data_IF_620535592056
#
_entry.id   IF_620535592056
#
_cell.length_a   1.000
_cell.length_b   1.000
_cell.length_c   1.000
_cell.angle_alpha   90.00
_cell.angle_beta   90.00
_cell.angle_gamma   90.00
#
_symmetry.space_group_name_H-M   'P 1'
#
loop_
_entity.id
_entity.type
_entity.pdbx_description
1 polymer ?
#
# COMPACT_ATOMS: atom_id res chain seq x y z
N UNK A 1 -75.55 -42.01 38.67
CA UNK A 1 -74.67 -43.08 39.23
C UNK A 1 -73.68 -43.07 37.97
N UNK A 2 -72.87 -42.64 37.86
CA UNK A 2 -71.36 -42.57 37.35
C UNK A 2 -70.33 -41.71 37.51
N UNK A 3 -69.43 -41.76 38.23
CA UNK A 3 -68.45 -41.18 38.22
C UNK A 3 -67.23 -41.08 36.80
N UNK A 4 -67.14 -39.76 36.45
CA UNK A 4 -66.79 -39.58 35.47
C UNK A 4 -64.64 -39.26 36.16
N UNK A 5 -63.94 -39.85 36.07
CA UNK A 5 -62.55 -39.06 36.66
C UNK A 5 -61.79 -37.79 35.23
N UNK A 6 -61.58 -37.50 35.93
CA UNK A 6 -60.85 -36.36 34.86
C UNK A 6 -59.47 -36.57 35.22
N UNK A 7 -58.41 -37.14 34.26
CA UNK A 7 -57.15 -37.28 34.46
C UNK A 7 -56.13 -35.50 33.76
N UNK A 8 -56.11 -35.15 34.64
CA UNK A 8 -55.16 -34.12 34.29
C UNK A 8 -53.60 -34.31 33.99
N UNK A 9 -53.31 -34.34 32.20
CA UNK A 9 -51.73 -34.31 32.00
C UNK A 9 -51.08 -33.33 32.08
N UNK A 10 -50.43 -33.33 32.77
CA UNK A 10 -48.57 -32.29 32.97
C UNK A 10 -47.95 -32.61 31.58
N UNK A 11 -48.28 -31.44 31.02
CA UNK A 11 -47.42 -31.38 29.66
C UNK A 11 -45.76 -30.86 30.52
N UNK A 12 -44.64 -31.66 30.40
CA UNK A 12 -43.72 -31.22 31.05
C UNK A 12 -43.03 -30.72 29.78
N UNK A 13 -42.74 -29.20 29.36
CA UNK A 13 -42.20 -28.60 28.00
C UNK A 13 -40.61 -28.92 28.65
N UNK A 14 -40.01 -29.13 27.87
CA UNK A 14 -38.40 -29.31 28.23
C UNK A 14 -37.76 -28.41 27.25
N UNK A 15 -37.70 -27.03 27.10
CA UNK A 15 -37.12 -26.02 27.05
C UNK A 15 -35.36 -26.55 26.46
N UNK A 16 -35.43 -26.94 25.36
CA UNK A 16 -34.11 -27.25 24.83
C UNK A 16 -33.28 -26.17 24.50
N UNK A 17 -32.61 -25.22 25.81
CA UNK A 17 -31.54 -24.20 25.36
C UNK A 17 -30.35 -24.91 24.74
N UNK A 18 -30.62 -24.64 22.91
CA UNK A 18 -29.34 -25.22 22.14
C UNK A 18 -28.56 -24.13 22.42
N UNK A 19 -27.39 -24.63 23.07
CA UNK A 19 -25.82 -24.11 23.13
C UNK A 19 -25.57 -24.49 22.08
N UNK A 20 -26.03 -22.85 21.34
CA UNK A 20 -24.77 -22.78 19.94
C UNK A 20 -23.47 -22.07 20.43
N UNK A 21 -22.76 -23.19 20.74
CA UNK A 21 -21.33 -22.71 20.55
C UNK A 21 -21.10 -21.97 19.25
N UNK A 22 -21.00 -20.77 19.40
CA UNK A 22 -20.01 -20.33 18.44
C UNK A 22 -18.91 -20.70 18.24
N UNK A 23 -18.18 -21.81 17.21
CA UNK A 23 -16.90 -22.04 16.57
C UNK A 23 -16.12 -20.74 16.84
N UNK A 24 -15.88 -20.58 18.09
CA UNK A 24 -14.29 -19.74 18.07
C UNK A 24 -13.36 -20.17 16.59
N UNK A 25 -14.05 -19.43 15.37
CA UNK A 25 -12.75 -19.70 14.31
C UNK A 25 -11.55 -19.37 14.87
N UNK A 26 -10.28 -19.74 14.57
CA UNK A 26 -8.75 -19.55 15.87
C UNK A 26 -7.89 -18.96 14.44
N UNK A 27 -8.71 -17.62 14.65
CA UNK A 27 -7.75 -16.67 13.74
C UNK A 27 -6.56 -16.68 13.88
N UNK A 28 -5.96 -16.85 13.03
CA UNK A 28 -4.66 -16.48 13.02
C UNK A 28 -3.93 -14.93 13.62
N UNK A 29 -3.57 -15.42 14.98
CA UNK A 29 -3.00 -14.26 15.82
C UNK A 29 -2.11 -13.17 15.33
N UNK A 30 -1.71 -12.94 14.11
CA UNK A 30 -1.57 -11.96 13.13
C UNK A 30 -2.58 -11.09 12.66
N UNK A 31 -3.31 -11.87 12.00
CA UNK A 31 -4.53 -11.66 11.52
C UNK A 31 -5.94 -10.79 12.37
N UNK A 32 -5.91 -11.03 13.77
CA UNK A 32 -6.24 -10.75 14.61
C UNK A 32 -5.59 -8.85 15.51
N UNK A 33 -4.17 -9.30 15.41
CA UNK A 33 -3.56 -7.94 15.66
C UNK A 33 -3.84 -6.99 14.69
N UNK A 34 -4.09 -7.31 13.30
CA UNK A 34 -4.13 -6.58 11.73
C UNK A 34 -5.36 -6.25 12.11
N UNK A 35 -6.27 -6.68 12.43
CA UNK A 35 -8.09 -6.29 12.72
C UNK A 35 -7.83 -4.99 14.01
N UNK A 36 -7.26 -5.35 15.11
CA UNK A 36 -7.06 -4.41 16.22
C UNK A 36 -6.18 -2.79 15.90
N UNK A 37 -5.25 -3.42 14.89
CA UNK A 37 -4.93 -1.82 14.46
C UNK A 37 -6.05 -1.33 13.33
N UNK A 38 -6.48 -2.10 12.32
CA UNK A 38 -7.32 -1.35 11.88
C UNK A 38 -8.68 -0.40 12.55
N UNK A 39 -8.78 -1.11 13.10
CA UNK A 39 -9.94 -0.50 14.27
C UNK A 39 -9.77 0.20 14.96
N UNK A 40 -8.19 0.26 15.41
CA UNK A 40 -7.69 1.62 16.33
C UNK A 40 -7.33 2.99 15.05
N UNK A 41 -6.80 2.55 14.01
CA UNK A 41 -6.78 3.17 12.76
C UNK A 41 -8.71 4.25 12.63
N UNK A 42 -9.34 3.71 12.26
CA UNK A 42 -10.74 3.93 12.55
C UNK A 42 -11.57 4.86 13.56
N UNK A 43 -11.15 3.96 14.61
CA UNK A 43 -11.43 5.06 15.86
C UNK A 43 -10.76 6.57 16.31
N UNK A 44 -9.40 6.35 16.16
CA UNK A 44 -8.68 7.58 16.43
C UNK A 44 -8.85 8.30 15.39
N UNK A 45 -9.37 7.92 13.81
CA UNK A 45 -8.79 9.18 13.07
C UNK A 45 -9.57 9.16 12.16
N UNK A 46 -10.99 8.40 11.92
CA UNK A 46 -11.93 8.56 11.79
C UNK A 46 -12.55 10.02 11.79
N UNK A 47 -13.78 10.63 10.83
CA UNK A 47 -14.49 12.08 11.35
C UNK A 47 -15.74 11.68 10.55
N UNK A 48 -16.87 11.94 11.31
CA UNK A 48 -17.93 11.61 11.39
C UNK A 48 -18.63 12.43 10.18
N UNK A 49 -19.47 11.96 9.41
CA UNK A 49 -20.28 11.63 7.83
C UNK A 49 -19.33 11.89 6.46
N UNK A 50 -17.67 11.61 6.69
CA UNK A 50 -17.04 11.49 5.75
C UNK A 50 -16.27 10.10 5.93
N UNK A 51 -15.60 9.70 4.32
CA UNK A 51 -14.90 8.33 4.57
C UNK A 51 -13.21 8.81 4.97
N UNK A 52 -12.93 9.95 4.65
CA UNK A 52 -11.61 10.74 4.70
C UNK A 52 -11.13 10.01 6.13
N UNK A 53 -9.74 9.91 6.52
CA UNK A 53 -9.03 10.15 7.94
C UNK A 53 -8.18 11.13 8.11
N UNK A 54 -8.07 11.59 9.41
CA UNK A 54 -7.31 12.84 9.84
C UNK A 54 -6.16 12.44 9.76
N UNK A 55 -4.68 13.35 9.74
CA UNK A 55 -3.21 13.04 9.70
C UNK A 55 -2.73 12.71 10.87
N UNK A 56 -3.01 13.46 11.96
CA UNK A 56 -2.58 12.87 13.35
C UNK A 56 -3.47 12.73 14.32
N UNK A 57 -3.00 11.89 15.74
CA UNK A 57 -4.38 11.85 17.02
C UNK A 57 -3.40 12.11 18.08
N UNK A 58 -3.49 12.73 18.88
CA UNK A 58 -4.71 13.68 18.94
C UNK A 58 -4.79 14.88 17.63
N UNK A 59 -5.99 15.04 17.39
CA UNK A 59 -5.87 15.91 16.00
C UNK A 59 -5.34 17.47 16.33
N UNK A 60 -4.51 17.53 15.62
CA UNK A 60 -4.30 19.13 15.45
C UNK A 60 -3.92 19.20 13.90
N UNK A 61 -4.75 20.19 13.49
CA UNK A 61 -4.61 21.00 12.32
C UNK A 61 -3.31 21.83 11.81
N UNK A 62 -3.19 22.24 12.68
CA UNK A 62 -1.53 22.92 12.35
C UNK A 62 -0.15 22.21 12.66
N UNK A 63 -0.79 20.57 12.77
CA UNK A 63 0.66 19.49 12.24
C UNK A 63 1.46 19.59 11.12
N UNK A 64 2.87 19.85 11.64
CA UNK A 64 3.17 19.89 9.55
C UNK A 64 3.55 18.51 9.70
N UNK A 65 3.64 18.52 8.03
CA UNK A 65 4.34 17.59 7.51
C UNK A 65 5.64 17.55 6.84
N UNK A 66 6.51 16.86 6.24
CA UNK A 66 8.06 16.91 5.96
C UNK A 66 8.00 16.34 4.36
N UNK A 67 6.80 15.22 4.47
CA UNK A 67 7.00 14.48 3.18
C UNK A 67 6.68 15.26 1.99
N UNK A 68 5.91 16.70 1.46
CA UNK A 68 5.85 17.67 0.43
C UNK A 68 6.91 17.90 0.07
N UNK A 69 6.75 18.02 -1.22
CA UNK A 69 7.66 18.73 -2.28
C UNK A 69 7.72 20.69 -2.34
N UNK A 70 6.07 20.54 -1.85
CA UNK A 70 6.22 22.47 -1.52
C UNK A 70 6.34 22.57 0.24
N UNK A 71 7.17 23.63 0.46
CA UNK A 71 6.90 24.04 1.49
C UNK A 71 5.55 24.95 1.87
N UNK A 72 5.34 25.67 1.41
CA UNK A 72 3.93 26.22 1.25
C UNK A 72 2.45 25.35 1.25
N UNK A 73 2.42 24.07 0.94
CA UNK A 73 1.97 23.06 1.24
C UNK A 73 1.66 22.85 2.59
N UNK A 74 3.08 22.40 2.96
CA UNK A 74 3.32 21.90 4.22
C UNK A 74 3.15 22.65 5.40
N UNK A 75 2.96 23.68 5.21
CA UNK A 75 2.59 24.79 6.36
C UNK A 75 1.22 25.46 6.35
N UNK A 76 0.50 24.50 5.56
CA UNK A 76 -1.44 25.16 5.39
C UNK A 76 -2.06 23.90 6.30
N UNK A 77 -2.86 24.52 7.02
CA UNK A 77 -3.91 23.90 8.06
C UNK A 77 -4.52 22.42 7.10
N UNK A 78 -3.84 21.54 8.03
CA UNK A 78 -4.85 20.21 7.26
C UNK A 78 -5.73 19.56 7.94
N UNK A 79 -7.08 19.30 7.42
CA UNK A 79 -7.99 18.40 7.96
C UNK A 79 -8.25 16.71 8.28
N UNK A 80 -7.52 16.79 7.28
CA UNK A 80 -7.36 15.18 6.63
C UNK A 80 -6.18 15.07 6.23
N UNK A 81 -6.04 13.73 6.38
CA UNK A 81 -4.23 13.16 6.11
C UNK A 81 -4.15 13.44 4.28
N UNK A 82 -2.81 13.37 3.82
CA UNK A 82 -2.51 13.58 3.05
C UNK A 82 -2.33 11.90 2.52
N UNK A 83 -2.55 12.18 0.97
CA UNK A 83 -2.68 11.30 0.42
C UNK A 83 -1.54 9.96 0.45
N UNK A 84 -0.34 10.08 0.59
CA UNK A 84 0.46 9.08 1.30
C UNK A 84 0.18 8.16 2.17
N UNK A 85 -0.46 8.87 3.75
CA UNK A 85 -0.21 8.00 4.64
C UNK A 85 -2.10 7.19 4.68
N UNK A 86 -2.93 8.00 3.44
CA UNK A 86 -4.40 7.38 3.53
C UNK A 86 -4.29 6.15 2.60
N UNK A 87 -3.24 6.60 1.69
CA UNK A 87 -3.24 5.09 0.97
C UNK A 87 -2.55 3.57 1.23
N UNK A 88 -2.55 3.75 2.69
CA UNK A 88 -1.92 2.86 3.54
C UNK A 88 -3.27 2.27 4.33
N UNK A 89 -3.69 2.55 4.06
CA UNK A 89 -5.29 1.70 4.07
C UNK A 89 -6.04 0.91 3.15
N UNK A 90 -5.63 1.61 2.02
CA UNK A 90 -5.68 0.33 0.96
C UNK A 90 -4.99 -0.58 0.70
N UNK A 91 -3.58 -0.44 1.05
CA UNK A 91 -2.62 -1.49 0.86
C UNK A 91 -3.14 -2.61 2.28
N UNK A 92 -3.62 -2.15 3.32
CA UNK A 92 -3.83 -2.42 4.55
C UNK A 92 -4.92 -3.26 4.17
N UNK A 93 -6.40 -3.22 3.91
CA UNK A 93 -7.13 -3.28 3.66
C UNK A 93 -7.38 -4.51 2.73
N UNK A 94 -6.23 -4.20 1.72
CA UNK A 94 -6.29 -5.30 0.38
C UNK A 94 -5.74 -6.64 0.89
N UNK A 95 -4.29 -6.35 2.07
CA UNK A 95 -3.84 -7.66 2.60
C UNK A 95 -5.06 -8.00 3.44
N UNK A 96 -5.56 -7.93 4.13
CA UNK A 96 -6.77 -8.63 5.28
C UNK A 96 -7.92 -9.22 4.20
N UNK A 97 -8.06 -8.62 2.87
CA UNK A 97 -9.15 -9.59 2.37
C UNK A 97 -8.14 -10.34 1.74
N UNK A 98 -6.73 -10.59 0.93
CA UNK A 98 -5.65 -11.61 0.30
C UNK A 98 -5.68 -12.92 1.48
N UNK A 99 -5.13 -12.49 3.02
CA UNK A 99 -5.27 -13.49 3.78
C UNK A 99 -6.36 -13.87 4.47
N UNK A 100 -7.10 -13.40 4.55
CA UNK A 100 -8.57 -14.32 5.08
C UNK A 100 -9.40 -14.48 4.32
N UNK A 101 -9.73 -13.93 2.97
CA UNK A 101 -10.75 -14.11 1.79
C UNK A 101 -12.32 -13.46 2.77
N UNK A 102 -12.51 -12.38 3.99
CA UNK A 102 -12.97 -12.62 4.38
C UNK A 102 -13.86 -11.15 3.61
N UNK A 103 -15.17 -11.51 3.07
CA UNK A 103 -15.92 -10.67 2.22
C UNK A 103 -15.73 -8.76 2.89
N UNK A 104 -15.95 -8.71 4.54
CA UNK A 104 -16.36 -7.78 5.21
C UNK A 104 -14.91 -6.70 4.72
N UNK A 105 -13.76 -6.67 4.41
CA UNK A 105 -12.87 -6.27 3.70
C UNK A 105 -13.10 -5.93 2.58
N UNK A 106 -13.64 -6.60 1.53
CA UNK A 106 -13.72 -6.07 -0.02
C UNK A 106 -15.26 -4.81 0.67
N UNK A 107 -15.80 -5.16 0.91
CA UNK A 107 -17.08 -4.37 1.58
C UNK A 107 -16.65 -2.75 2.59
N UNK A 108 -15.98 -2.92 2.91
CA UNK A 108 -14.45 -2.17 3.64
C UNK A 108 -14.32 -1.21 2.63
N UNK A 109 -13.31 -1.90 1.82
CA UNK A 109 -12.90 -1.47 0.56
C UNK A 109 -13.62 -0.51 -0.22
N UNK A 110 -14.86 -0.94 -0.96
CA UNK A 110 -15.46 -0.47 -1.73
C UNK A 110 -16.27 0.94 -1.24
N UNK A 111 -16.67 0.52 0.34
CA UNK A 111 -18.02 1.41 0.53
C UNK A 111 -17.16 2.66 0.99
N UNK A 112 -15.98 2.44 1.81
CA UNK A 112 -15.18 3.36 2.35
C UNK A 112 -13.84 3.75 1.70
N UNK A 113 -13.13 2.79 1.63
CA UNK A 113 -11.34 3.38 1.84
C UNK A 113 -11.51 3.70 0.04
N UNK A 114 -11.75 3.31 -0.86
CA UNK A 114 -12.10 4.05 -2.32
C UNK A 114 -12.85 5.25 -2.24
N UNK A 115 -14.10 5.44 -1.56
CA UNK A 115 -14.81 6.46 -2.28
C UNK A 115 -13.87 7.71 -1.13
N UNK A 116 -13.14 7.32 -0.26
CA UNK A 116 -12.00 8.12 0.21
C UNK A 116 -10.94 9.00 -0.52
N UNK A 117 -10.81 7.53 -0.88
CA UNK A 117 -9.12 7.66 -1.95
C UNK A 117 -9.82 8.60 -3.43
N UNK A 118 -11.19 8.56 -3.70
CA UNK A 118 -11.26 9.44 -4.53
C UNK A 118 -11.41 10.83 -4.13
N UNK A 119 -11.68 11.30 -3.34
CA UNK A 119 -11.44 12.70 -2.81
C UNK A 119 -10.14 13.50 -3.33
N UNK A 120 -9.41 12.49 -3.69
CA UNK A 120 -8.17 12.35 -3.99
C UNK A 120 -7.51 12.74 -5.93
N UNK A 121 -8.71 11.99 -5.98
CA UNK A 121 -8.19 12.12 -7.64
C UNK A 121 -8.23 12.90 -8.38
N UNK A 122 -7.34 14.08 -9.13
CA UNK A 122 -7.35 15.05 -10.15
C UNK A 122 -8.12 14.91 -11.38
N UNK A 123 -8.94 15.09 -11.57
CA UNK A 123 -9.69 15.19 -13.37
C UNK A 123 -9.24 16.56 -13.56
N UNK A 124 -8.89 17.32 -13.29
CA UNK A 124 -8.23 19.08 -13.86
C UNK A 124 -6.70 19.18 -14.67
N UNK A 125 -6.30 18.17 -14.63
CA UNK A 125 -4.79 17.87 -15.36
C UNK A 125 -4.83 16.87 -15.87
N UNK A 126 -3.77 16.82 -16.84
CA UNK A 126 -3.59 15.70 -17.22
C UNK A 126 -2.42 14.99 -17.78
N UNK A 127 -2.19 14.17 -17.62
CA UNK A 127 -2.85 12.65 -17.22
C UNK A 127 -3.66 12.89 -15.91
N UNK A 128 -5.25 12.48 -15.90
CA UNK A 128 -5.43 11.98 -14.77
C UNK A 128 -4.17 11.37 -13.39
N UNK A 129 -5.06 11.51 -12.50
CA UNK A 129 -3.70 11.12 -10.88
C UNK A 129 -4.12 11.66 -10.32
N UNK A 130 -3.66 10.92 -9.20
CA UNK A 130 -4.51 11.35 -7.80
C UNK A 130 -3.48 12.32 -7.14
N UNK A 131 -3.92 13.61 -6.69
CA UNK A 131 -2.66 14.41 -5.33
C UNK A 131 -2.39 14.59 -4.25
N UNK A 132 -1.95 15.02 -3.87
CA UNK A 132 -1.50 14.73 -2.41
C UNK A 132 -1.98 15.05 -1.48
N UNK A 133 -3.20 15.84 -1.77
CA UNK A 133 -4.39 16.30 -0.98
C UNK A 133 -5.32 16.57 -1.84
N UNK A 134 -6.55 16.63 -1.02
CA UNK A 134 -8.01 16.69 -1.48
C UNK A 134 -8.08 17.26 -2.64
N UNK A 135 -9.33 17.16 -3.54
CA UNK A 135 -9.20 18.09 -4.60
C UNK A 135 -10.20 19.49 -4.21
N UNK A 136 -11.03 19.14 -3.14
CA UNK A 136 -12.04 20.33 -2.79
C UNK A 136 -11.09 21.26 -2.12
N UNK A 137 -9.84 21.52 -1.79
CA UNK A 137 -8.36 22.34 -1.62
C UNK A 137 -8.05 23.22 -2.53
N UNK A 138 -7.15 24.12 -2.53
CA UNK A 138 -5.82 24.65 -3.22
C UNK A 138 -5.30 23.36 -3.92
N UNK A 139 -4.93 23.55 -5.35
CA UNK A 139 -4.43 22.05 -6.31
C UNK A 139 -2.97 21.88 -5.46
N UNK A 140 -2.68 20.86 -4.92
CA UNK A 140 -1.18 20.09 -4.60
C UNK A 140 -0.37 19.57 -5.24
N UNK A 141 0.53 19.28 -4.94
CA UNK A 141 1.97 18.40 -5.83
C UNK A 141 0.91 17.06 -6.23
N UNK A 142 1.39 16.22 -7.42
CA UNK A 142 1.12 15.10 -7.84
C UNK A 142 2.52 14.51 -7.85
N UNK A 143 2.79 13.28 -6.83
CA UNK A 143 3.80 12.58 -7.11
C UNK A 143 3.45 11.22 -7.54
N UNK A 144 4.41 10.80 -8.33
CA UNK A 144 4.38 9.62 -8.72
C UNK A 144 4.57 8.71 -7.91
N UNK A 145 5.29 8.68 -7.05
CA UNK A 145 5.47 7.31 -5.93
C UNK A 145 4.21 7.13 -5.51
N UNK A 146 3.71 8.42 -4.43
CA UNK A 146 2.18 8.31 -4.05
C UNK A 146 1.12 7.30 -5.32
N UNK A 147 1.18 7.54 -6.29
CA UNK A 147 0.43 7.14 -7.45
C UNK A 147 1.03 5.62 -7.58
N UNK A 148 2.04 5.48 -7.85
CA UNK A 148 2.55 3.78 -8.16
C UNK A 148 2.25 2.91 -6.66
N UNK A 149 2.17 3.61 -5.93
CA UNK A 149 1.41 2.33 -4.67
C UNK A 149 -0.12 2.40 -4.61
N UNK A 150 -0.63 2.81 -5.07
CA UNK A 150 -2.12 2.95 -5.56
C UNK A 150 -2.17 2.20 -6.78
N UNK A 151 -1.41 2.27 -7.66
CA UNK A 151 -1.28 1.34 -9.00
C UNK A 151 -1.20 -0.22 -8.80
N UNK A 152 -0.33 0.00 -7.55
CA UNK A 152 -0.21 -2.18 -7.14
C UNK A 152 -1.12 -2.35 -6.64
N UNK A 153 -1.69 -1.61 -5.70
CA UNK A 153 -3.02 -2.20 -4.79
C UNK A 153 -4.02 -2.12 -5.64
N UNK A 154 -4.41 -1.23 -6.73
CA UNK A 154 -5.54 -1.46 -7.49
C UNK A 154 -5.10 -2.83 -8.70
N UNK A 155 -3.68 -3.27 -8.86
CA UNK A 155 -3.74 -4.33 -9.49
C UNK A 155 -3.77 -5.47 -9.14
N UNK A 156 -3.62 -5.51 -7.59
CA UNK A 156 -3.94 -6.45 -6.43
C UNK A 156 -5.07 -6.88 -6.06
N UNK A 157 -6.39 -6.03 -6.06
CA UNK A 157 -7.31 -6.54 -5.81
C UNK A 157 -8.06 -6.92 -7.26
N UNK A 158 -7.22 -6.26 -8.63
CA UNK A 158 -7.83 -6.97 -9.76
C UNK A 158 -7.50 -8.16 -9.56
N UNK A 159 -6.35 -8.89 -9.71
CA UNK A 159 -5.90 -10.14 -9.43
C UNK A 159 -6.91 -11.01 -7.96
N UNK A 160 -7.36 -10.11 -7.42
CA UNK A 160 -7.90 -11.49 -6.51
C UNK A 160 -9.81 -11.68 -6.73
N UNK A 161 -10.14 -10.45 -7.20
CA UNK A 161 -11.44 -9.68 -7.86
C UNK A 161 -11.78 -10.71 -9.39
N UNK A 162 -10.56 -9.79 -10.38
CA UNK A 162 -11.22 -10.06 -11.54
C UNK A 162 -12.49 -9.11 -11.59
N UNK A 163 -12.13 -7.78 -11.48
CA UNK A 163 -13.44 -6.50 -11.37
C UNK A 163 -12.72 -5.51 -12.33
N UNK A 164 -13.07 -5.93 -13.33
CA UNK A 164 -12.21 -5.04 -15.04
C UNK A 164 -12.13 -3.08 -14.38
N UNK A 165 -12.56 -2.68 -13.60
CA UNK A 165 -12.71 -1.40 -12.96
C UNK A 165 -11.54 -1.11 -12.38
N UNK A 166 -11.00 -1.99 -11.52
CA UNK A 166 -9.89 -1.76 -10.90
C UNK A 166 -8.69 -2.04 -12.00
N UNK A 167 -8.41 -2.87 -12.83
CA UNK A 167 -7.56 -3.23 -13.83
C UNK A 167 -7.05 -2.03 -14.83
N UNK A 168 -8.43 -1.01 -15.08
CA UNK A 168 -8.53 0.23 -15.60
C UNK A 168 -8.11 1.26 -15.13
N UNK A 169 -8.18 1.47 -13.72
CA UNK A 169 -7.74 2.52 -13.26
C UNK A 169 -5.93 2.29 -12.72
N UNK A 170 -6.19 1.01 -12.29
CA UNK A 170 -4.48 0.56 -12.84
C UNK A 170 -3.70 0.86 -13.54
N UNK A 171 -4.48 1.14 -14.97
CA UNK A 171 -3.65 1.67 -16.35
C UNK A 171 -3.66 2.96 -16.41
N UNK A 172 -4.65 2.96 -15.98
CA UNK A 172 -4.95 5.13 -15.63
C UNK A 172 -3.90 5.63 -15.15
N UNK A 173 -3.59 4.96 -13.86
CA UNK A 173 -2.48 5.32 -12.92
C UNK A 173 -1.08 5.11 -14.02
N UNK A 174 -0.92 4.23 -14.37
CA UNK A 174 0.43 3.41 -15.16
C UNK A 174 0.38 4.69 -16.10
N UNK A 175 -0.40 5.34 -17.26
CA UNK A 175 -0.21 6.55 -18.02
C UNK A 175 0.36 7.72 -17.64
N UNK A 176 -0.53 8.21 -16.08
CA UNK A 176 0.47 8.78 -15.18
C UNK A 176 1.88 8.98 -15.00
N UNK A 177 2.09 7.82 -14.47
CA UNK A 177 4.01 7.33 -13.84
C UNK A 177 4.60 6.99 -15.63
N UNK A 178 4.08 6.93 -16.44
CA UNK A 178 4.83 7.37 -17.43
C UNK A 178 5.28 8.64 -18.49
N UNK A 179 4.16 9.53 -18.06
CA UNK A 179 4.71 10.81 -17.88
C UNK A 179 5.81 11.51 -17.13
N UNK A 180 5.99 11.04 -16.09
CA UNK A 180 7.14 11.21 -15.19
C UNK A 180 8.82 10.42 -15.67
N UNK A 181 8.25 9.91 -17.22
CA UNK A 181 9.57 9.46 -17.61
C UNK A 181 10.34 10.52 -18.58
N UNK A 182 11.88 10.42 -18.67
CA UNK A 182 11.99 10.91 -20.22
C UNK A 182 13.38 10.56 -20.37
N UNK A 183 14.10 11.14 -21.28
CA UNK A 183 15.53 10.33 -21.61
C UNK A 183 16.45 11.10 -20.36
N UNK A 184 16.83 11.70 -20.00
CA UNK A 184 17.44 12.70 -18.95
C UNK A 184 18.43 11.20 -17.74
N UNK A 185 19.47 10.90 -17.75
CA UNK A 185 20.16 10.22 -17.27
C UNK A 185 19.73 8.69 -17.69
N UNK A 186 19.74 8.95 -18.72
CA UNK A 186 18.77 7.58 -19.46
C UNK A 186 17.74 6.65 -19.54
N UNK A 187 16.86 7.36 -18.78
CA UNK A 187 15.95 6.77 -18.20
C UNK A 187 15.12 7.13 -17.28
N UNK A 188 14.44 6.27 -16.16
CA UNK A 188 13.62 6.61 -15.27
C UNK A 188 12.53 7.48 -14.87
N UNK A 189 11.81 7.28 -13.46
CA UNK A 189 10.86 8.33 -12.88
C UNK A 189 11.17 9.23 -12.22
N UNK A 190 10.66 10.32 -12.28
CA UNK A 190 10.75 11.72 -11.33
C UNK A 190 10.19 11.08 -10.13
N UNK A 191 10.29 12.46 -8.86
CA UNK A 191 9.94 11.94 -7.96
C UNK A 191 8.21 12.73 -7.75
N UNK A 192 8.20 14.32 -8.25
CA UNK A 192 7.19 14.91 -8.00
C UNK A 192 7.05 15.47 -9.90
N UNK A 193 5.85 15.46 -9.66
CA UNK A 193 5.12 16.33 -11.19
C UNK A 193 5.62 17.62 -11.30
N UNK A 194 5.49 18.05 -10.60
CA UNK A 194 5.82 20.45 -10.00
C UNK A 194 6.89 20.10 -10.14
N UNK A 195 7.90 19.31 -9.52
CA UNK A 195 9.07 19.16 -9.18
C UNK A 195 10.53 18.49 -9.80
N UNK A 196 11.00 18.30 -11.20
CA UNK A 196 11.62 17.44 -11.80
C UNK A 196 13.25 17.74 -11.71
N UNK A 197 13.61 17.45 -10.58
CA UNK A 197 15.06 17.82 -10.40
C UNK A 197 15.68 16.53 -9.83
N UNK A 198 15.12 15.03 -9.25
CA UNK A 198 15.56 13.82 -9.21
C UNK A 198 15.05 13.20 -9.82
N UNK A 199 15.25 11.67 -9.41
CA UNK A 199 14.92 10.61 -10.00
C UNK A 199 15.16 9.42 -9.03
N UNK A 200 14.10 9.30 -8.52
CA UNK A 200 14.02 8.27 -7.00
C UNK A 200 13.92 7.20 -7.16
N UNK A 201 14.11 6.51 -5.94
CA UNK A 201 14.04 4.94 -6.05
C UNK A 201 12.85 4.83 -5.36
N UNK A 202 12.01 5.40 -4.59
CA UNK A 202 10.48 5.12 -4.26
C UNK A 202 9.91 5.55 -5.55
N UNK A 203 10.27 6.04 -6.56
CA UNK A 203 9.19 6.32 -7.83
C UNK A 203 9.44 4.81 -8.65
N UNK A 204 10.63 4.79 -9.02
CA UNK A 204 11.88 3.96 -9.97
C UNK A 204 11.46 1.83 -9.57
N UNK A 205 11.37 1.85 -8.45
CA UNK A 205 11.51 0.54 -7.89
C UNK A 205 10.31 -0.48 -7.74
N UNK A 206 8.96 0.59 -7.51
CA UNK A 206 7.41 0.24 -7.17
C UNK A 206 6.76 0.62 -8.56
N UNK A 207 7.43 1.71 -9.61
CA UNK A 207 7.41 1.47 -10.84
C UNK A 207 7.74 0.44 -11.81
N UNK A 208 8.58 -0.10 -11.15
CA UNK A 208 8.73 -1.86 -12.19
C UNK A 208 7.81 -2.91 -11.62
N UNK A 209 7.97 -3.01 -10.08
CA UNK A 209 6.92 -3.57 -9.96
C UNK A 209 4.97 -3.54 -10.25
N UNK A 210 5.21 -2.56 -10.64
CA UNK A 210 3.68 -2.03 -11.10
C UNK A 210 3.18 -2.54 -12.44
N UNK A 211 4.64 -2.37 -13.09
CA UNK A 211 4.71 -2.06 -14.82
C UNK A 211 4.48 -4.10 -14.58
N UNK A 212 5.62 -4.59 -13.91
CA UNK A 212 5.30 -6.81 -14.00
C UNK A 212 4.56 -7.28 -13.55
N UNK A 213 3.50 -6.53 -12.60
CA UNK A 213 1.69 -6.82 -12.24
C UNK A 213 1.06 -6.61 -13.72
N UNK A 214 1.26 -5.42 -14.01
CA UNK A 214 0.56 -5.08 -15.09
C UNK A 214 0.59 -6.17 -15.97
N UNK A 215 1.76 -6.37 -16.42
CA UNK A 215 2.34 -7.84 -17.92
C UNK A 215 1.45 -8.62 -17.15
N UNK A 216 1.29 -9.41 -15.99
CA UNK A 216 0.66 -10.28 -15.24
C UNK A 216 -0.95 -10.22 -15.45
N UNK A 217 -1.30 -9.24 -15.09
CA UNK A 217 -2.91 -9.13 -15.47
C UNK A 217 -3.22 -9.14 -16.75
N UNK A 218 -2.78 -8.59 -18.04
CA UNK A 218 -2.83 -8.05 -19.47
C UNK A 218 -2.01 -8.63 -20.30
N UNK A 219 -0.76 -9.58 -19.97
CA UNK A 219 -0.06 -10.24 -20.59
C UNK A 219 0.46 -9.21 -22.26
N UNK A 220 0.62 -7.84 -21.88
CA UNK A 220 0.54 -6.85 -23.00
C UNK A 220 2.11 -7.06 -22.36
N UNK A 221 3.45 -7.55 -23.81
CA UNK A 221 4.64 -7.23 -23.11
C UNK A 221 5.41 -5.72 -23.00
N UNK A 222 4.82 -4.57 -23.59
CA UNK A 222 4.84 -3.30 -23.34
C UNK A 222 5.47 -3.51 -21.57
N UNK A 223 4.27 -3.29 -20.85
CA UNK A 223 4.36 -3.66 -19.63
C UNK A 223 5.58 -4.20 -19.15
N UNK A 224 5.99 -5.25 -19.87
CA UNK A 224 7.27 -6.58 -19.21
C UNK A 224 8.40 -5.41 -19.32
N UNK A 225 8.46 -5.15 -20.71
CA UNK A 225 9.74 -4.29 -20.84
C UNK A 225 10.16 -3.43 -20.15
N UNK A 226 8.84 -2.05 -20.08
CA UNK A 226 8.96 -1.33 -19.11
C UNK A 226 9.26 -1.53 -17.72
N UNK A 227 9.19 -2.52 -17.29
CA UNK A 227 8.81 -2.96 -15.84
C UNK A 227 10.45 -3.36 -15.96
N UNK A 228 11.03 -4.00 -16.71
CA UNK A 228 12.66 -3.89 -16.52
C UNK A 228 13.29 -3.48 -16.88
N UNK A 229 13.13 -2.57 -17.79
CA UNK A 229 13.88 -1.14 -17.79
C UNK A 229 13.83 -0.53 -16.79
N UNK A 230 13.11 0.01 -16.00
CA UNK A 230 13.05 0.63 -14.49
C UNK A 230 13.17 -0.33 -13.68
N UNK A 231 13.72 -1.45 -13.53
CA UNK A 231 14.81 -2.42 -12.59
C UNK A 231 16.36 -2.00 -12.93
N UNK A 232 16.27 -2.49 -14.31
CA UNK A 232 17.92 -1.92 -14.64
C UNK A 232 18.45 -0.85 -14.69
N UNK A 233 17.64 0.12 -14.67
CA UNK A 233 17.84 1.36 -14.50
C UNK A 233 18.36 1.82 -12.97
N UNK A 234 17.06 1.04 -12.06
CA UNK A 234 17.21 1.63 -10.82
C UNK A 234 18.51 0.88 -10.03
N UNK A 235 19.01 -0.43 -10.57
CA UNK A 235 19.91 -1.20 -10.49
C UNK A 235 20.95 -0.32 -10.81
N UNK A 236 21.45 -0.01 -11.96
CA UNK A 236 22.75 0.41 -12.40
C UNK A 236 22.50 2.03 -12.15
N UNK A 237 21.89 2.89 -11.17
CA UNK A 237 22.33 4.35 -10.72
C UNK A 237 21.91 4.25 -9.34
N UNK A 238 21.46 3.49 -8.37
CA UNK A 238 21.26 3.81 -7.46
C UNK A 238 21.53 2.67 -6.06
N UNK A 239 22.01 1.54 -6.79
CA UNK A 239 22.57 0.24 -6.13
C UNK A 239 23.58 0.61 -5.55
N UNK A 240 23.74 0.19 -4.33
CA UNK A 240 25.46 0.34 -3.47
C UNK A 240 25.90 -1.11 -3.83
N UNK A 241 27.15 -0.77 -4.20
CA UNK A 241 27.71 -2.22 -4.54
C UNK A 241 28.66 -2.79 -3.57
N UNK A 242 28.29 -1.98 -2.81
CA UNK A 242 28.75 -2.57 -1.30
C UNK A 242 28.06 -3.55 -0.11
N UNK A 243 26.92 -3.32 -0.21
CA UNK A 243 25.64 -4.13 0.62
C UNK A 243 24.26 -4.39 -0.53
N UNK A 244 24.67 -4.15 -1.76
CA UNK A 244 23.23 -4.51 -2.16
C UNK A 244 22.04 -4.07 -2.11
N UNK A 245 22.53 -2.81 -1.12
CA UNK A 245 21.01 -1.66 -1.07
C UNK A 245 20.82 -0.38 -1.44
N UNK A 246 19.77 0.23 -1.68
CA UNK A 246 19.41 1.13 -2.54
C UNK A 246 19.04 3.02 -2.02
N UNK A 247 20.09 3.24 -2.79
CA UNK A 247 20.09 4.98 -2.35
C UNK A 247 19.12 5.20 -2.52
N UNK A 248 18.74 6.64 -1.64
CA UNK A 248 17.17 7.47 -2.02
C UNK A 248 17.04 7.99 -3.33
N UNK A 249 17.97 8.93 -4.05
CA UNK A 249 17.73 9.48 -5.33
C UNK A 249 19.44 9.56 -6.23
N UNK A 250 19.20 10.28 -7.62
CA UNK A 250 19.85 10.91 -8.28
C UNK A 250 19.17 12.38 -8.75
N UNK A 251 19.79 12.95 -9.05
CA UNK A 251 19.83 14.20 -9.40
C UNK A 251 20.17 14.13 -10.96
N UNK A 252 19.41 15.35 -11.44
CA UNK A 252 20.09 15.32 -13.38
C UNK A 252 21.66 15.49 -13.16
N UNK A 253 22.32 16.63 -11.95
CA UNK A 253 23.57 16.74 -12.05
C UNK A 253 24.37 15.43 -11.69
N UNK A 254 24.02 14.22 -11.48
CA UNK A 254 24.55 13.14 -11.24
C UNK A 254 24.86 13.10 -9.72
N UNK A 255 24.06 13.86 -8.94
CA UNK A 255 24.56 13.49 -7.63
C UNK A 255 23.75 12.84 -6.69
N UNK A 256 24.51 11.93 -6.23
CA UNK A 256 23.50 10.74 -5.33
C UNK A 256 23.25 10.97 -3.98
N UNK A 257 21.83 11.08 -3.51
CA UNK A 257 21.72 11.05 -2.13
C UNK A 257 21.35 9.57 -1.87
N UNK A 258 22.14 8.95 -0.92
CA UNK A 258 22.85 8.52 -0.10
C UNK A 258 22.09 8.09 0.83
N UNK A 259 21.47 8.24 1.38
CA UNK A 259 20.37 7.81 2.09
C UNK A 259 19.45 6.65 1.84
N UNK A 260 19.70 5.55 2.45
CA UNK A 260 18.54 4.39 2.58
C UNK A 260 17.55 3.80 3.06
N UNK A 261 16.34 3.53 2.54
CA UNK A 261 15.18 3.11 2.83
C UNK A 261 14.84 2.32 2.59
N UNK A 262 13.96 1.45 3.67
CA UNK A 262 13.88 -0.16 3.77
C UNK A 262 12.86 -0.76 2.81
N UNK A 263 11.57 0.34 2.78
CA UNK A 263 10.70 0.25 1.45
C UNK A 263 11.53 0.29 0.00
N UNK A 264 12.58 1.08 -0.20
CA UNK A 264 13.31 1.47 -1.95
C UNK A 264 13.78 0.39 -1.92
N UNK A 265 14.67 -0.50 -0.85
CA UNK A 265 15.01 -1.88 -1.21
C UNK A 265 14.68 -3.04 -1.57
N UNK A 266 13.20 -3.06 -0.41
CA UNK A 266 12.34 -3.52 -0.66
C UNK A 266 11.20 -4.13 -1.82
N UNK A 267 11.31 -2.71 -2.37
CA UNK A 267 10.80 -2.60 -3.94
C UNK A 267 11.49 -3.25 -4.88
N UNK A 268 12.76 -3.55 -4.89
CA UNK A 268 13.61 -3.82 -5.77
C UNK A 268 13.58 -5.36 -5.42
N UNK A 269 13.68 -5.93 -4.26
CA UNK A 269 13.98 -7.20 -4.03
C UNK A 269 12.64 -7.85 -4.49
N UNK A 270 10.66 -6.85 -4.16
CA UNK A 270 9.95 -7.47 -5.05
C UNK A 270 10.30 -7.31 -6.40
N UNK A 271 10.64 -6.48 -7.23
CA UNK A 271 10.63 -6.62 -8.56
C UNK A 271 11.86 -7.92 -8.86
N UNK A 272 12.42 -7.60 -8.35
CA UNK A 272 13.35 -8.97 -8.72
C UNK A 272 13.15 -10.50 -8.91
N UNK A 273 12.20 -10.66 -7.40
CA UNK A 273 11.57 -11.72 -7.31
C UNK A 273 10.41 -12.07 -8.26
N UNK A 274 9.83 -11.10 -8.67
CA UNK A 274 9.12 -10.75 -10.47
C UNK A 274 9.80 -11.33 -11.38
N UNK A 275 10.54 -10.70 -12.03
CA UNK A 275 11.61 -10.81 -12.28
C UNK A 275 11.56 -12.55 -13.13
N UNK A 276 12.17 -12.88 -11.84
CA UNK A 276 12.80 -14.50 -11.68
C UNK A 276 11.68 -14.75 -12.06
N UNK A 277 10.11 -15.12 -11.27
CA UNK A 277 8.58 -15.81 -11.88
C UNK A 277 8.70 -15.84 -13.17
N UNK A 278 9.03 -14.40 -13.89
CA UNK A 278 8.18 -14.12 -15.61
C UNK A 278 9.52 -15.01 -16.11
N UNK A 279 10.72 -14.85 -15.93
CA UNK A 279 11.82 -15.34 -16.88
C UNK A 279 12.85 -16.91 -16.56
N UNK A 280 12.45 -17.33 -15.20
CA UNK A 280 13.13 -17.64 -14.77
C UNK A 280 14.94 -17.85 -14.43
N UNK A 281 15.39 -16.71 -15.45
CA UNK A 281 16.52 -16.41 -14.94
C UNK A 281 17.41 -16.17 -13.64
N UNK A 282 18.24 -16.97 -12.66
CA UNK A 282 18.83 -17.27 -11.92
C UNK A 282 19.55 -15.74 -11.57
N UNK A 283 19.80 -15.11 -11.64
CA UNK A 283 20.43 -13.97 -11.62
C UNK A 283 19.56 -12.66 -11.04
N UNK A 284 18.28 -13.36 -11.44
CA UNK A 284 16.89 -12.14 -10.90
C UNK A 284 16.56 -12.64 -9.37
N UNK A 285 16.88 -14.40 -8.97
CA UNK A 285 16.50 -14.67 -7.57
C UNK A 285 17.78 -13.96 -6.88
N UNK A 286 18.90 -14.61 -7.22
CA UNK A 286 20.02 -14.17 -6.69
C UNK A 286 20.31 -12.51 -6.37
N UNK A 287 19.68 -11.52 -7.01
CA UNK A 287 19.22 -10.32 -6.85
C UNK A 287 18.71 -10.27 -5.55
N UNK A 288 17.43 -10.56 -5.54
CA UNK A 288 16.38 -10.94 -4.65
C UNK A 288 16.88 -11.25 -2.83
N UNK A 289 17.80 -12.07 -2.82
CA UNK A 289 18.58 -12.81 -2.00
C UNK A 289 19.45 -12.44 -1.39
N UNK A 290 20.21 -11.63 -1.85
CA UNK A 290 21.27 -10.45 -1.53
C UNK A 290 20.68 -9.10 -0.73
N UNK A 291 19.54 -8.58 -1.73
CA UNK A 291 18.78 -7.90 -1.00
C UNK A 291 18.23 -8.00 -0.07
N UNK A 292 17.27 -9.23 0.27
CA UNK A 292 16.80 -9.38 1.58
C UNK A 292 17.47 -9.62 2.95
N UNK A 293 19.17 -10.24 2.10
CA UNK A 293 20.02 -10.44 3.44
C UNK A 293 20.77 -9.35 3.78
N UNK A 294 20.64 -8.26 3.17
CA UNK A 294 21.28 -7.17 3.56
C UNK A 294 20.43 -5.97 4.15
N UNK A 295 18.83 -6.25 3.48
CA UNK A 295 18.05 -5.35 4.10
C UNK A 295 17.55 -5.73 5.65
N UNK A 296 17.71 -7.17 6.08
CA UNK A 296 17.88 -7.87 7.35
C UNK A 296 18.44 -7.34 8.42
N UNK A 297 19.78 -7.42 7.29
CA UNK A 297 21.34 -6.70 8.39
C UNK A 297 21.05 -5.41 8.65
N UNK A 298 20.78 -4.37 7.66
CA UNK A 298 21.13 -3.17 8.08
C UNK A 298 19.49 -2.20 8.65
N UNK A 299 17.97 -3.17 8.70
CA UNK A 299 17.05 -2.32 8.87
C UNK A 299 16.75 -2.73 10.30
N UNK A 300 17.14 -4.01 10.56
CA UNK A 300 16.22 -4.34 11.70
C UNK A 300 17.62 -4.67 13.08
N UNK A 301 17.12 -4.33 13.80
CA UNK A 301 17.96 -4.44 15.51
C UNK A 301 17.28 -5.48 16.22
N UNK A 302 18.09 -6.09 16.92
CA UNK A 302 17.71 -6.60 18.59
C UNK A 302 17.20 -5.58 19.17
N UNK A 303 15.64 -5.96 19.67
CA UNK A 303 14.93 -5.10 20.87
C UNK A 303 14.43 -5.87 21.95
N UNK A 304 14.62 -5.73 23.17
CA UNK A 304 13.92 -6.46 24.11
C UNK A 304 13.35 -5.19 24.87
N UNK A 305 11.96 -5.47 25.29
CA UNK A 305 11.09 -5.01 25.36
C UNK A 305 11.37 -5.21 27.38
N UNK A 306 10.58 -4.21 28.11
CA UNK A 306 10.55 -4.48 29.87
C UNK A 306 10.22 -5.73 30.42
N UNK A 307 9.52 -6.62 28.98
CA UNK A 307 8.50 -8.29 29.21
C UNK A 307 9.95 -9.32 29.31
N UNK A 308 11.03 -8.62 28.96
CA UNK A 308 12.28 -9.74 28.54
C UNK A 308 12.36 -10.40 27.51
N UNK A 309 11.23 -10.74 26.45
CA UNK A 309 11.42 -11.22 25.17
C UNK A 309 11.80 -10.68 23.86
N UNK A 310 13.23 -10.75 23.51
CA UNK A 310 13.88 -9.99 22.49
C UNK A 310 12.96 -10.57 21.16
N UNK A 311 13.10 -9.37 20.44
CA UNK A 311 12.50 -9.72 18.61
C UNK A 311 13.29 -8.76 18.26
N UNK A 312 13.22 -9.16 16.51
CA UNK A 312 13.69 -7.95 15.49
C UNK A 312 12.99 -6.69 15.18
N UNK A 313 13.24 -5.49 15.52
CA UNK A 313 12.88 -4.51 15.51
C UNK A 313 12.86 -3.51 13.89
N UNK A 314 12.36 -3.29 13.14
CA UNK A 314 12.57 -2.38 11.84
C UNK A 314 13.21 -1.12 12.67
N UNK A 315 14.41 -0.58 12.15
CA UNK A 315 14.89 1.06 12.79
C UNK A 315 14.08 2.03 12.43
#
# INVERSE_FOLDING_TARGET
MKAGYFLVGLLCAASLVGCVHKEQVNMNPNLARAQEALDSIYQCYSRPGVNLLRENYPFDEQSNVTYLASEEQANLPNQYSYLWPYSGMFSAVNAMYEASGKKEYKELLDERVLPGLEEYFDIKREPHAYSSYIRTSSPSDRFYDDNVWLGIDFTDIYQMTQEAAYLEKAQLIWRFIQSGMDDQLGGGIYWCEQKKEAKHTCSNAPGSVLALKLFKATKDSIYYTQGKELYEWTKAHLQDSTDYLYFDNIRLDGKIGRAKYAYNSGQMMQSAALLYQLTGQPEYLADAQNVAKECYNYFFMDFTPATGESFKLLK
#
